data_IF_036682964787
#
_entry.id   IF_036682964787
#
_cell.length_a   1.000
_cell.length_b   1.000
_cell.length_c   1.000
_cell.angle_alpha   90.00
_cell.angle_beta   90.00
_cell.angle_gamma   90.00
#
_symmetry.space_group_name_H-M   'P 1'
#
loop_
_entity.id
_entity.type
_entity.pdbx_description
1 polymer ?
#
# COMPACT_ATOMS: atom_id res chain seq x y z
N UNK A 1 -10.11 7.35 28.65
CA UNK A 1 -9.74 7.08 28.12
C UNK A 1 -9.94 7.28 26.98
N UNK A 2 -9.88 7.30 26.85
CA UNK A 2 -10.86 6.80 26.06
C UNK A 2 -9.86 6.58 24.48
N UNK A 3 -9.32 7.38 24.27
CA UNK A 3 -8.81 6.64 23.98
C UNK A 3 -8.50 6.24 22.79
N UNK A 4 -8.44 5.60 23.22
CA UNK A 4 -8.04 4.75 22.71
C UNK A 4 -8.34 3.98 21.65
N UNK A 5 -8.72 4.14 22.05
CA UNK A 5 -9.55 2.87 21.51
C UNK A 5 -10.07 3.30 20.63
N UNK A 6 -10.23 3.57 20.54
CA UNK A 6 -10.99 3.65 19.53
C UNK A 6 -10.21 3.73 17.83
N UNK A 7 -9.91 4.29 17.86
CA UNK A 7 -9.39 4.21 17.11
C UNK A 7 -8.64 3.66 16.38
N UNK A 8 -7.67 2.93 17.13
CA UNK A 8 -7.29 2.50 15.94
C UNK A 8 -7.35 0.98 15.40
N UNK A 9 -8.65 0.38 15.95
CA UNK A 9 -9.14 -0.82 15.28
C UNK A 9 -9.62 -0.82 14.03
N UNK A 10 -9.72 0.41 13.46
CA UNK A 10 -10.77 0.82 12.29
C UNK A 10 -9.90 0.53 10.82
N UNK A 11 -8.50 1.01 11.51
CA UNK A 11 -7.46 1.07 10.15
C UNK A 11 -7.14 0.13 9.79
N UNK A 12 -7.08 -0.30 8.36
CA UNK A 12 -6.65 -1.00 8.18
C UNK A 12 -5.20 -0.74 6.71
N UNK A 13 -4.74 -1.81 7.45
CA UNK A 13 -3.16 -1.47 6.43
C UNK A 13 -2.65 -2.45 5.66
N UNK A 14 -2.59 -2.18 3.96
CA UNK A 14 -2.46 -3.31 3.28
C UNK A 14 -1.14 -3.15 2.69
N UNK A 15 -0.09 -4.52 2.87
CA UNK A 15 0.81 -4.30 2.58
C UNK A 15 1.23 -5.52 0.82
N UNK A 16 1.46 -4.42 0.28
CA UNK A 16 1.98 -5.39 -1.19
C UNK A 16 3.85 -5.36 -1.05
N UNK A 17 4.11 -7.03 -1.37
CA UNK A 17 5.39 -6.94 -1.42
C UNK A 17 5.98 -7.21 -2.77
N UNK A 18 6.64 -6.97 -3.77
CA UNK A 18 6.83 -6.85 -4.91
C UNK A 18 8.33 -7.20 -5.17
N UNK A 19 8.12 -8.44 -5.80
CA UNK A 19 9.63 -8.92 -6.72
C UNK A 19 9.75 -8.28 -7.94
N UNK A 20 10.97 -7.52 -7.94
CA UNK A 20 11.15 -7.25 -9.23
C UNK A 20 13.31 -7.82 -9.84
N UNK A 21 13.25 -7.68 -10.99
CA UNK A 21 14.59 -7.60 -11.36
C UNK A 21 15.19 -6.23 -11.07
N UNK A 22 16.21 -5.96 -11.13
CA UNK A 22 16.89 -4.61 -10.57
C UNK A 22 16.89 -3.74 -11.29
N UNK A 23 16.94 -4.13 -12.65
CA UNK A 23 16.90 -3.46 -14.30
C UNK A 23 15.36 -2.58 -14.16
N UNK A 24 14.38 -3.03 -13.31
CA UNK A 24 12.68 -2.88 -13.62
C UNK A 24 12.37 -2.15 -12.07
N UNK A 25 13.16 -1.68 -11.02
CA UNK A 25 13.05 -1.28 -9.93
C UNK A 25 12.51 0.34 -10.41
N UNK A 26 12.87 1.11 -10.83
CA UNK A 26 12.48 2.18 -11.08
C UNK A 26 11.84 2.63 -11.77
N UNK A 27 10.83 1.08 -12.82
CA UNK A 27 10.16 1.20 -13.67
C UNK A 27 8.68 1.24 -12.54
N UNK A 28 9.24 0.26 -12.26
CA UNK A 28 7.97 -0.36 -10.91
C UNK A 28 7.72 0.90 -10.33
N UNK A 29 8.37 1.65 -9.76
CA UNK A 29 8.15 2.64 -8.49
C UNK A 29 7.28 3.78 -9.26
N UNK A 30 7.66 4.06 -10.68
CA UNK A 30 6.83 5.06 -11.60
C UNK A 30 5.56 4.99 -11.53
N UNK A 31 5.27 3.54 -11.76
CA UNK A 31 4.03 3.40 -12.75
C UNK A 31 3.29 2.80 -11.01
N UNK A 32 3.88 2.66 -9.90
CA UNK A 32 3.38 2.63 -8.53
C UNK A 32 2.49 3.93 -8.15
N UNK A 33 3.70 5.07 -8.65
CA UNK A 33 3.58 6.61 -8.47
C UNK A 33 2.58 6.85 -9.27
N UNK A 34 2.29 6.95 -10.21
CA UNK A 34 1.57 7.56 -11.50
C UNK A 34 0.27 6.61 -10.98
N UNK A 35 0.06 5.46 -10.66
CA UNK A 35 -1.56 4.60 -10.00
C UNK A 35 -1.74 5.70 -8.64
N UNK A 36 -0.81 5.80 -7.78
CA UNK A 36 -1.16 6.19 -6.43
C UNK A 36 -1.77 7.98 -7.12
N UNK A 37 -1.49 8.59 -7.42
CA UNK A 37 -1.62 9.87 -8.04
C UNK A 37 -2.39 10.04 -8.78
N UNK A 38 -2.49 9.10 -9.69
CA UNK A 38 -4.06 9.71 -10.66
C UNK A 38 -5.33 8.52 -9.86
N UNK A 39 -4.95 7.61 -9.65
CA UNK A 39 -6.26 7.17 -9.44
C UNK A 39 -6.76 6.46 -7.57
N UNK A 40 -5.66 5.76 -7.14
CA UNK A 40 -5.56 5.62 -5.50
C UNK A 40 -5.87 6.95 -4.73
N UNK A 41 -5.32 7.92 -4.32
CA UNK A 41 -5.35 9.10 -3.72
C UNK A 41 -6.56 9.74 -4.00
N UNK A 42 -7.75 9.49 -4.72
CA UNK A 42 -9.35 9.99 -4.69
C UNK A 42 -10.03 8.72 -4.42
N UNK A 43 -9.84 7.95 -4.23
CA UNK A 43 -10.62 6.67 -3.44
C UNK A 43 -11.29 7.11 -2.17
N UNK A 44 -12.39 6.79 -2.13
CA UNK A 44 -12.88 6.52 -0.58
C UNK A 44 -12.18 5.61 0.50
N UNK A 45 -12.05 6.59 1.35
CA UNK A 45 -11.64 5.62 2.57
C UNK A 45 -9.91 5.60 2.13
N UNK A 46 -8.80 6.02 1.35
CA UNK A 46 -7.63 6.07 1.38
C UNK A 46 -7.58 7.00 2.47
N UNK A 47 -6.46 6.43 2.92
CA UNK A 47 -6.00 7.27 4.18
C UNK A 47 -4.07 8.06 3.78
N UNK A 48 -3.60 6.72 2.84
CA UNK A 48 -1.99 7.43 2.73
C UNK A 48 -0.99 6.17 2.51
N UNK A 49 -0.33 6.35 1.40
CA UNK A 49 0.60 5.15 1.07
C UNK A 49 1.62 5.56 1.19
N UNK A 50 2.57 4.48 1.42
CA UNK A 50 4.38 4.50 1.05
C UNK A 50 4.96 3.54 0.20
N UNK A 51 5.44 3.97 -0.60
CA UNK A 51 6.26 3.09 -1.20
C UNK A 51 8.00 3.10 -1.01
N UNK A 52 8.48 1.89 -1.10
CA UNK A 52 9.72 1.95 -0.54
C UNK A 52 10.21 0.58 -1.32
N UNK A 53 11.51 1.95 -1.57
CA UNK A 53 12.45 0.31 -2.38
C UNK A 53 13.31 -0.18 -1.83
N UNK A 54 13.69 -1.07 -2.06
CA UNK A 54 14.09 -1.93 -0.94
C UNK A 54 15.87 -1.97 -1.54
N UNK A 55 17.32 -1.96 -0.54
CA UNK A 55 17.90 -1.61 -0.88
C UNK A 55 18.76 -2.70 -2.10
N UNK A 56 18.16 -3.74 -2.00
CA UNK A 56 18.87 -5.04 -2.82
C UNK A 56 18.18 -4.95 -3.69
N UNK A 57 17.73 -4.18 -4.36
CA UNK A 57 16.92 -3.84 -5.66
C UNK A 57 16.30 -4.18 -6.07
N UNK A 58 15.52 -5.21 -5.80
CA UNK A 58 14.78 -6.83 -6.19
C UNK A 58 13.66 -6.96 -5.28
N UNK A 59 13.24 -5.74 -4.99
CA UNK A 59 11.81 -5.58 -3.83
C UNK A 59 11.80 -4.01 -3.93
N UNK A 60 10.40 -4.14 -3.79
CA UNK A 60 9.03 -2.77 -3.95
C UNK A 60 8.41 -3.07 -2.48
N UNK A 61 8.12 -2.07 -1.74
CA UNK A 61 6.75 -2.46 -1.01
C UNK A 61 6.13 -1.64 -0.83
N UNK A 62 4.45 -1.58 -0.99
CA UNK A 62 3.78 -0.38 -0.35
C UNK A 62 3.30 -0.73 0.66
N UNK A 63 3.17 0.32 1.23
CA UNK A 63 2.12 0.17 2.63
C UNK A 63 1.55 1.23 2.63
N UNK A 64 0.48 0.81 2.83
CA UNK A 64 -0.74 1.51 2.74
C UNK A 64 -1.98 1.28 4.17
N UNK A 65 -2.70 2.93 4.20
CA UNK A 65 -3.66 2.65 5.07
C UNK A 65 -4.61 2.84 4.77
N UNK A 66 -5.96 2.39 5.16
CA UNK A 66 -7.13 2.86 4.50
C UNK A 66 -8.39 2.65 5.75
N UNK A 67 -9.07 3.47 5.68
CA UNK A 67 -10.21 3.33 6.45
C UNK A 67 -10.70 2.25 7.06
N UNK A 68 -11.37 1.33 6.21
CA UNK A 68 -11.46 0.13 6.51
C UNK A 68 -11.13 -1.44 5.23
N UNK A 69 -11.23 -2.60 5.75
CA UNK A 69 -11.35 -3.59 4.62
C UNK A 69 -12.30 -3.74 3.16
N UNK A 70 -13.13 -3.20 4.13
CA UNK A 70 -14.51 -2.50 2.65
C UNK A 70 -13.88 -1.50 1.63
N UNK A 71 -13.08 -0.62 2.07
CA UNK A 71 -12.42 0.30 1.17
C UNK A 71 -11.40 -0.25 0.46
N UNK A 72 -10.57 -1.26 1.10
CA UNK A 72 -9.36 -1.84 0.15
C UNK A 72 -10.29 -2.76 -0.99
N UNK A 73 -10.85 -3.32 -0.53
CA UNK A 73 -12.17 -4.30 -1.06
C UNK A 73 -12.56 -3.74 -2.12
N UNK A 74 -13.04 -2.51 -1.94
CA UNK A 74 -13.64 -1.68 -3.52
C UNK A 74 -12.63 -0.96 -4.25
N UNK A 75 -11.22 -0.75 -3.35
CA UNK A 75 -10.36 -0.37 -4.27
C UNK A 75 -9.67 -1.49 -5.56
N UNK A 76 -9.80 -2.61 -5.04
CA UNK A 76 -8.82 -3.47 -5.81
C UNK A 76 -10.15 -4.10 -6.97
N UNK A 77 -11.76 -3.59 -6.80
CA UNK A 77 -12.57 -4.06 -7.51
C UNK A 77 -12.84 -2.48 -8.63
N UNK A 78 -11.62 -1.78 -8.28
CA UNK A 78 -11.95 -0.51 -9.25
C UNK A 78 -11.78 -0.19 -10.83
N UNK A 79 -12.36 -0.40 -11.19
CA UNK A 79 -11.86 -0.59 -12.97
C UNK A 79 -10.46 0.35 -13.19
N UNK A 80 -10.46 1.37 -12.79
CA UNK A 80 -8.75 2.38 -12.77
C UNK A 80 -7.72 1.40 -12.65
N UNK A 81 -8.02 1.05 -10.94
CA UNK A 81 -6.93 0.08 -10.46
C UNK A 81 -6.57 -1.26 -11.49
N UNK A 82 -8.09 -2.07 -11.55
CA UNK A 82 -7.72 -3.08 -12.29
C UNK A 82 -7.07 -2.96 -13.66
N UNK A 83 -7.35 -1.78 -14.46
CA UNK A 83 -5.94 -1.62 -15.45
C UNK A 83 -4.48 -1.59 -15.04
N UNK A 84 -4.45 -1.16 -13.75
CA UNK A 84 -2.95 -1.08 -13.83
C UNK A 84 -2.32 -2.45 -13.29
N UNK A 85 -2.98 -3.38 -12.83
CA UNK A 85 -2.84 -4.67 -12.49
C UNK A 85 -1.94 -5.17 -13.45
N UNK A 86 -2.26 -5.54 -14.94
CA UNK A 86 -1.50 -6.15 -15.58
C UNK A 86 -0.22 -5.68 -15.69
N UNK A 87 -0.35 -4.45 -16.03
CA UNK A 87 0.94 -3.23 -15.95
C UNK A 87 1.68 -3.46 -14.87
N UNK A 88 1.75 -3.84 -13.78
CA UNK A 88 2.69 -3.89 -12.49
C UNK A 88 2.77 -5.08 -12.72
N UNK A 89 2.11 -6.27 -13.09
CA UNK A 89 2.37 -7.83 -13.50
C UNK A 89 3.68 -7.64 -14.29
N UNK A 90 3.49 -7.17 -15.49
CA UNK A 90 4.76 -7.49 -16.70
C UNK A 90 5.80 -6.73 -15.91
N UNK A 91 6.07 -6.13 -14.72
CA UNK A 91 7.27 -5.70 -14.52
C UNK A 91 7.67 -6.73 -13.01
N UNK A 92 6.79 -6.96 -11.93
CA UNK A 92 7.22 -7.66 -10.81
C UNK A 92 5.88 -8.81 -10.84
N UNK A 93 6.50 -9.50 -9.87
CA UNK A 93 5.78 -10.87 -8.91
C UNK A 93 5.24 -10.24 -7.55
N UNK A 94 3.86 -9.92 -6.89
CA UNK A 94 3.52 -9.46 -5.71
C UNK A 94 2.84 -10.67 -4.86
N UNK A 95 3.34 -9.91 -3.56
CA UNK A 95 2.22 -10.53 -2.56
C UNK A 95 1.34 -9.55 -2.18
N UNK A 96 0.13 -10.04 -1.36
CA UNK A 96 -0.68 -8.70 -0.82
C UNK A 96 -1.34 -9.45 0.60
N UNK A 97 -0.72 -8.25 1.27
CA UNK A 97 -2.05 -8.76 2.63
C UNK A 97 -2.28 -7.83 3.46
N UNK A 98 -3.75 -7.99 4.07
CA UNK A 98 -4.46 -7.08 4.71
C UNK A 98 -4.74 -6.73 6.19
N UNK A 99 -3.97 -6.25 7.16
CA UNK A 99 -4.41 -6.45 8.21
C UNK A 99 -4.44 -5.40 9.35
N UNK A 100 -3.85 -5.66 10.14
CA UNK A 100 -4.22 -3.91 11.29
C UNK A 100 -3.07 -4.00 12.56
N UNK A 101 -2.45 -2.79 12.74
CA UNK A 101 -1.46 -2.86 13.64
C UNK A 101 -2.53 -3.12 15.02
N UNK A 102 -1.24 -4.47 15.55
CA UNK A 102 -2.03 -4.78 16.72
C UNK A 102 -0.38 -4.42 18.32
N UNK A 103 -0.07 -3.45 17.41
CA UNK A 103 1.32 -3.15 18.30
C UNK A 103 2.24 -2.24 17.67
N UNK A 104 2.17 -0.62 18.76
CA UNK A 104 2.94 -0.11 17.90
C UNK A 104 3.68 0.50 18.92
N UNK A 105 4.90 0.86 19.36
CA UNK A 105 5.47 1.56 20.29
C UNK A 105 6.72 2.53 19.61
N UNK A 106 6.65 4.12 20.00
CA UNK A 106 7.29 4.73 19.60
C UNK A 106 8.45 5.36 20.56
N UNK A 107 9.57 5.88 19.81
CA UNK A 107 10.74 6.38 20.73
C UNK A 107 10.14 7.54 21.54
N UNK A 108 10.43 7.30 22.88
CA UNK A 108 10.36 8.58 23.71
C UNK A 108 11.09 9.86 23.33
N UNK A 109 9.96 10.99 23.23
CA UNK A 109 10.97 12.11 22.97
C UNK A 109 12.03 12.50 23.98
N UNK A 110 13.15 13.21 23.81
CA UNK A 110 14.57 12.69 25.03
C UNK A 110 14.67 14.45 24.81
#
# INVERSE_FOLDING_TARGET
MPTIVAVTEEVTTLINVLTVEPDNQQKLIKLLRESTEGVVCKLDGWISTSVIAAKDERHVVIYSKWRDLASVEAMQANPEMIAYFPRVAALAAFDSFAGHVVYNHRASCR
#
